data_IF_631601630149
#
_entry.id   IF_631601630149
#
_cell.length_a   1.000
_cell.length_b   1.000
_cell.length_c   1.000
_cell.angle_alpha   90.00
_cell.angle_beta   90.00
_cell.angle_gamma   90.00
#
_symmetry.space_group_name_H-M   'P 1'
#
loop_
_entity.id
_entity.type
_entity.pdbx_description
1 polymer ?
#
# COMPACT_ATOMS: atom_id res chain seq x y z
N UNK A 1 29.83 -14.30 -10.50
CA UNK A 1 29.32 -13.63 -10.59
C UNK A 1 28.09 -13.55 -9.18
N UNK A 2 28.60 -12.57 -8.37
CA UNK A 2 28.64 -12.85 -6.71
C UNK A 2 27.12 -11.75 -6.44
N UNK A 3 26.16 -12.45 -6.44
CA UNK A 3 24.71 -11.41 -6.30
C UNK A 3 24.88 -10.70 -5.15
N UNK A 4 24.94 -9.43 -5.27
CA UNK A 4 24.92 -8.39 -4.22
C UNK A 4 23.24 -8.68 -3.84
N UNK A 5 22.99 -9.30 -2.64
CA UNK A 5 21.73 -9.71 -2.07
C UNK A 5 21.66 -8.39 -1.60
N UNK A 6 21.02 -7.15 -2.17
CA UNK A 6 20.48 -5.59 -2.26
C UNK A 6 19.70 -5.94 -1.02
N UNK A 7 19.98 -5.71 0.25
CA UNK A 7 18.78 -5.60 1.09
C UNK A 7 17.60 -4.90 0.97
N UNK A 8 16.34 -5.22 1.10
CA UNK A 8 15.25 -4.48 0.94
C UNK A 8 15.11 -3.44 1.51
N UNK A 9 14.70 -2.29 1.12
CA UNK A 9 14.31 -0.76 1.69
C UNK A 9 13.01 -0.98 1.22
N UNK A 10 11.97 -0.67 2.40
CA UNK A 10 10.78 -0.02 2.43
C UNK A 10 10.51 1.37 2.76
N UNK A 11 10.05 2.09 1.97
CA UNK A 11 9.98 3.43 1.57
C UNK A 11 8.21 3.69 2.19
N UNK A 12 7.64 4.08 2.97
CA UNK A 12 6.30 4.34 3.37
C UNK A 12 6.19 6.33 3.22
N UNK A 13 5.31 6.30 2.34
CA UNK A 13 4.93 7.84 1.95
C UNK A 13 3.29 8.10 2.67
N UNK A 14 3.00 8.95 3.42
CA UNK A 14 2.20 9.68 4.05
C UNK A 14 1.44 10.67 2.97
N UNK A 15 0.55 10.55 2.64
CA UNK A 15 -0.16 11.84 1.66
C UNK A 15 -0.55 12.98 2.35
N UNK A 16 -1.24 12.52 3.61
CA UNK A 16 -1.95 13.61 4.77
C UNK A 16 -1.04 14.87 5.19
N UNK A 17 0.26 14.27 5.55
CA UNK A 17 1.17 15.36 6.43
C UNK A 17 2.77 15.01 5.63
N UNK A 18 2.92 14.53 4.28
CA UNK A 18 4.17 14.59 4.05
C UNK A 18 5.30 13.68 4.72
N UNK A 19 4.60 12.97 5.91
CA UNK A 19 6.19 12.23 6.04
C UNK A 19 6.45 11.14 5.14
N UNK A 20 7.75 10.89 5.22
CA UNK A 20 8.60 9.84 4.17
C UNK A 20 9.09 9.44 5.37
N UNK A 21 8.92 7.92 5.54
CA UNK A 21 9.42 6.77 6.25
C UNK A 21 10.01 5.89 5.60
N UNK A 22 11.24 5.13 5.82
CA UNK A 22 12.39 3.97 5.63
C UNK A 22 12.75 3.35 6.20
N UNK A 23 12.87 2.08 6.45
CA UNK A 23 13.39 1.06 7.16
C UNK A 23 13.99 -0.40 6.35
N UNK A 24 14.84 -0.76 6.65
CA UNK A 24 15.02 -2.23 6.40
C UNK A 24 15.60 -3.48 7.35
N UNK A 25 15.61 -2.95 8.36
CA UNK A 25 15.86 -3.91 9.64
C UNK A 25 14.31 -4.21 9.82
N UNK A 26 14.31 -5.52 10.01
CA UNK A 26 12.79 -6.17 10.21
C UNK A 26 11.94 -5.81 11.45
N UNK A 27 12.63 -5.50 12.05
CA UNK A 27 11.54 -4.89 13.26
C UNK A 27 11.08 -3.03 13.20
N UNK A 28 11.94 -2.89 12.23
CA UNK A 28 11.38 -1.32 12.30
C UNK A 28 10.93 -1.17 10.39
N UNK A 29 10.54 -2.42 9.93
CA UNK A 29 9.75 -2.98 9.12
C UNK A 29 8.39 -3.37 9.09
N UNK A 30 8.71 -3.86 10.87
CA UNK A 30 7.25 -3.85 11.26
C UNK A 30 6.40 -3.03 11.93
N UNK A 31 7.39 -1.87 12.69
CA UNK A 31 6.92 -1.07 13.25
C UNK A 31 5.92 0.03 12.14
N UNK A 32 6.61 0.03 10.57
CA UNK A 32 6.32 1.10 9.84
C UNK A 32 4.89 0.47 9.02
N UNK A 33 4.41 -0.70 9.09
CA UNK A 33 3.13 -1.69 8.24
C UNK A 33 2.27 -1.22 9.87
N UNK A 34 2.53 -1.10 11.20
CA UNK A 34 2.01 -1.04 11.97
C UNK A 34 1.41 0.61 12.35
N UNK A 35 2.06 1.42 11.66
CA UNK A 35 2.03 3.13 10.85
C UNK A 35 0.78 2.90 10.34
N UNK A 36 1.38 2.26 8.79
CA UNK A 36 0.32 2.30 7.58
C UNK A 36 -0.79 1.46 8.06
N UNK A 37 -1.23 1.05 8.96
CA UNK A 37 -2.66 0.45 9.19
C UNK A 37 -3.38 1.54 10.61
N UNK A 38 -2.59 2.24 11.45
CA UNK A 38 -2.74 3.30 12.27
C UNK A 38 -3.35 4.54 11.97
N UNK A 39 -2.85 4.54 10.49
CA UNK A 39 -3.57 6.06 9.42
C UNK A 39 -4.98 5.89 9.27
N UNK A 40 -5.83 7.00 9.36
CA UNK A 40 -6.93 6.99 8.90
C UNK A 40 -7.33 7.40 7.51
N UNK A 41 -7.32 6.99 6.31
CA UNK A 41 -7.37 7.85 4.94
C UNK A 41 -8.57 8.32 4.53
N UNK A 42 -9.81 8.19 5.51
CA UNK A 42 -10.99 8.49 5.08
C UNK A 42 -11.02 10.31 4.61
N UNK A 43 -10.13 10.60 4.85
CA UNK A 43 -9.80 12.32 4.49
C UNK A 43 -8.82 12.70 3.57
N UNK A 44 -8.08 11.79 3.32
CA UNK A 44 -7.08 12.33 2.77
C UNK A 44 -6.60 11.13 1.48
N UNK A 45 -5.72 11.03 0.70
CA UNK A 45 -5.39 9.97 -0.44
C UNK A 45 -4.54 8.66 0.61
N UNK A 46 -4.31 7.39 -0.35
CA UNK A 46 -3.22 6.26 0.30
C UNK A 46 -2.48 6.61 0.04
N UNK A 47 -2.14 5.51 1.98
CA UNK A 47 -0.82 5.80 2.00
C UNK A 47 -0.10 5.11 0.86
N UNK A 48 1.39 5.35 0.13
CA UNK A 48 1.98 4.27 -0.61
C UNK A 48 3.46 3.97 -0.19
N UNK A 49 3.46 2.54 -0.46
CA UNK A 49 4.27 1.51 0.43
C UNK A 49 5.41 1.05 -0.50
N UNK A 50 6.58 1.23 -0.62
CA UNK A 50 7.38 1.05 -1.87
C UNK A 50 8.21 0.02 -1.32
N UNK A 51 8.55 -1.46 -1.38
CA UNK A 51 9.50 -2.28 -1.32
C UNK A 51 10.26 -2.19 -2.29
N UNK A 52 12.06 -1.78 -2.37
CA UNK A 52 12.99 -2.03 -3.14
C UNK A 52 14.48 -1.70 -3.01
N UNK A 53 15.09 -2.06 -4.03
CA UNK A 53 16.60 -1.85 -4.13
C UNK A 53 16.86 -0.74 -2.93
N UNK A 54 16.42 0.49 -2.71
CA UNK A 54 17.05 1.90 -2.23
C UNK A 54 15.64 2.46 -1.68
N UNK A 55 15.58 3.66 -1.20
CA UNK A 55 14.50 4.89 -0.91
C UNK A 55 14.13 5.22 -2.12
N UNK A 56 12.82 4.98 -1.97
CA UNK A 56 11.82 5.58 -2.92
C UNK A 56 11.65 7.02 -2.46
N UNK A 57 11.29 7.80 -3.17
CA UNK A 57 11.30 9.36 -3.26
C UNK A 57 10.08 9.95 -3.99
N UNK A 58 9.28 10.85 -3.48
CA UNK A 58 8.51 11.62 -3.89
C UNK A 58 8.59 13.02 -5.16
N UNK A 59 8.05 13.37 -5.79
CA UNK A 59 8.18 14.32 -6.63
C UNK A 59 8.78 15.76 -5.86
N UNK A 60 8.81 16.06 -4.61
CA UNK A 60 9.07 16.80 -3.48
C UNK A 60 10.71 16.42 -3.34
N UNK A 61 10.83 15.65 -2.98
CA UNK A 61 12.36 15.52 -2.75
C UNK A 61 13.30 15.76 -3.61
N UNK A 62 14.73 16.22 -2.79
CA UNK A 62 15.56 16.46 -3.74
C UNK A 62 16.15 15.36 -4.87
N UNK A 63 15.91 16.09 -6.21
CA UNK A 63 16.68 14.92 -7.24
C UNK A 63 14.83 14.60 -7.94
N UNK A 64 14.13 14.45 -7.42
CA UNK A 64 12.71 14.19 -8.08
C UNK A 64 12.43 12.62 -7.88
N UNK A 65 10.56 12.38 -8.35
CA UNK A 65 10.29 11.13 -8.15
C UNK A 65 11.51 9.94 -8.51
N UNK A 66 11.62 9.12 -7.49
CA UNK A 66 11.68 8.10 -7.68
C UNK A 66 11.25 6.78 -7.40
N UNK A 67 10.70 6.25 -7.95
CA UNK A 67 9.66 4.56 -7.53
C UNK A 67 10.03 3.63 -8.04
N UNK A 68 10.02 2.24 -7.04
CA UNK A 68 9.70 0.82 -8.17
C UNK A 68 8.87 1.18 -9.16
N UNK A 69 9.53 0.08 -10.17
CA UNK A 69 8.37 -0.30 -11.50
C UNK A 69 6.98 -0.68 -11.03
N UNK A 70 6.73 -1.45 -9.66
CA UNK A 70 5.54 -1.88 -8.81
C UNK A 70 5.55 -1.35 -7.39
N UNK A 71 4.64 -0.73 -6.84
CA UNK A 71 4.19 -0.46 -5.68
C UNK A 71 2.70 -0.64 -4.85
N UNK A 72 2.49 -0.27 -3.37
CA UNK A 72 1.21 -0.39 -3.04
C UNK A 72 0.55 0.80 -2.71
N UNK A 73 -0.62 1.01 -3.04
CA UNK A 73 -1.10 1.89 -2.08
C UNK A 73 -2.09 1.49 -1.39
N UNK A 74 -2.56 1.86 -0.15
CA UNK A 74 -2.70 1.59 1.17
C UNK A 74 -4.35 2.37 1.82
N UNK A 75 -5.29 2.01 1.61
CA UNK A 75 -6.79 3.06 2.23
C UNK A 75 -6.62 1.65 3.58
N UNK A 76 -6.74 2.52 4.09
CA UNK A 76 -7.16 2.06 5.96
C UNK A 76 -8.12 3.44 6.77
N UNK A 77 -9.26 2.53 7.33
CA UNK A 77 -10.02 2.71 8.41
C UNK A 77 -9.94 2.67 9.30
N UNK A 78 -8.74 2.78 10.52
CA UNK A 78 -8.60 1.99 11.52
C UNK A 78 -9.99 1.79 12.57
N UNK A 79 -10.73 3.02 12.97
CA UNK A 79 -11.95 2.37 13.64
C UNK A 79 -12.91 1.53 13.51
N UNK A 80 -12.96 0.99 11.85
CA UNK A 80 -13.82 -0.51 11.85
C UNK A 80 -13.27 -1.25 11.32
N UNK A 81 -11.89 -1.04 11.46
CA UNK A 81 -10.51 -2.33 11.31
C UNK A 81 -10.36 -3.01 9.46
N UNK A 82 -11.07 -2.17 9.19
CA UNK A 82 -11.02 -2.26 7.58
C UNK A 82 -9.90 -1.69 6.65
N UNK A 83 -9.39 -2.23 5.55
CA UNK A 83 -8.12 -1.86 4.95
C UNK A 83 -8.71 -2.22 3.59
N UNK A 84 -8.02 -1.35 2.58
CA UNK A 84 -8.17 -2.36 0.68
C UNK A 84 -6.64 -1.93 0.51
N UNK A 85 -5.96 -2.44 -0.25
CA UNK A 85 -4.80 -1.84 -1.64
C UNK A 85 -5.18 -2.10 -2.87
N UNK A 86 -4.54 -0.85 -3.42
CA UNK A 86 -4.17 -0.74 -5.08
C UNK A 86 -2.83 -1.12 -5.38
N UNK A 87 -2.56 -2.24 -6.27
CA UNK A 87 -1.12 -2.35 -6.76
C UNK A 87 -1.03 -1.81 -7.99
N UNK A 88 -0.03 -0.96 -8.20
CA UNK A 88 0.50 -0.21 -9.15
C UNK A 88 0.81 -0.71 -9.98
N UNK A 89 1.58 -1.54 -10.62
CA UNK A 89 2.51 -2.08 -11.58
C UNK A 89 2.54 -1.49 -12.90
N UNK A 90 3.46 -1.38 -14.01
CA UNK A 90 3.98 -1.18 -14.65
C UNK A 90 2.20 -1.00 -16.01
N UNK A 91 2.33 -2.35 -15.95
CA UNK A 91 0.60 -2.24 -17.00
C UNK A 91 -0.56 -2.32 -16.82
N UNK A 92 -0.81 -2.55 -15.23
CA UNK A 92 -1.89 -3.02 -14.55
C UNK A 92 -1.82 -2.49 -13.42
N UNK A 93 -3.33 -2.16 -13.36
CA UNK A 93 -3.82 -1.72 -11.73
C UNK A 93 -4.86 -2.63 -11.40
N UNK A 94 -4.77 -2.72 -10.00
CA UNK A 94 -5.46 -3.95 -8.92
C UNK A 94 -5.71 -4.19 -8.21
N UNK A 95 -6.93 -3.85 -7.67
CA UNK A 95 -7.60 -3.81 -6.30
C UNK A 95 -7.48 -4.96 -5.18
N UNK A 96 -7.16 -5.22 -4.16
CA UNK A 96 -8.12 -6.58 -3.19
C UNK A 96 -9.42 -6.69 -3.98
N UNK A 97 -9.42 -8.41 -3.75
CA UNK A 97 -10.76 -8.52 -3.86
C UNK A 97 -11.10 -9.52 -2.50
N UNK A 98 -12.18 -9.11 -1.86
CA UNK A 98 -12.69 -9.78 -1.23
C UNK A 98 -13.99 -10.77 -1.67
N UNK A 99 -13.97 -11.84 -1.79
CA UNK A 99 -14.90 -12.97 -2.73
C UNK A 99 -16.34 -13.02 -1.46
N UNK A 100 -16.07 -12.55 0.04
CA UNK A 100 -16.77 -12.73 0.93
C UNK A 100 -17.32 -11.69 2.08
N UNK A 101 -17.02 -10.46 1.12
CA UNK A 101 -17.40 -9.17 1.42
C UNK A 101 -18.81 -9.27 2.10
N UNK A 102 -18.99 -8.91 3.99
CA UNK A 102 -20.09 -8.88 4.61
C UNK A 102 -20.85 -7.60 3.70
N UNK A 103 -22.19 -7.57 3.97
CA UNK A 103 -23.08 -6.36 3.81
C UNK A 103 -22.31 -5.26 4.18
N UNK A 104 -22.02 -5.38 5.37
CA UNK A 104 -21.42 -3.53 5.69
C UNK A 104 -19.96 -3.83 5.67
N UNK A 105 -19.50 -4.11 4.75
CA UNK A 105 -18.00 -4.23 4.01
C UNK A 105 -18.06 -2.50 3.38
N UNK A 106 -17.52 -1.46 4.37
CA UNK A 106 -16.95 0.05 3.56
C UNK A 106 -16.65 -0.38 2.60
N UNK A 107 -16.95 1.00 1.21
CA UNK A 107 -16.40 1.94 0.87
C UNK A 107 -15.63 2.35 1.16
N UNK A 108 -14.07 2.24 0.65
CA UNK A 108 -12.70 3.55 1.47
C UNK A 108 -12.48 3.91 0.18
N UNK A 109 -11.63 5.58 1.21
CA UNK A 109 -11.28 6.19 -0.36
C UNK A 109 -9.87 6.17 -0.48
N UNK A 110 -10.02 6.40 -1.67
CA UNK A 110 -8.68 6.14 -2.73
C UNK A 110 -7.99 7.33 -2.82
N UNK A 111 -8.88 8.47 -2.60
CA UNK A 111 -8.00 10.21 -3.11
C UNK A 111 -9.32 10.51 -2.89
N UNK A 112 -8.75 11.67 -1.96
CA UNK A 112 -9.81 12.49 -0.38
C UNK A 112 -10.10 14.07 -2.03
N UNK A 113 -9.49 13.78 -2.91
CA UNK A 113 -9.60 15.00 -4.16
C UNK A 113 -10.63 14.94 -4.97
N UNK A 114 -11.13 13.33 -5.05
CA UNK A 114 -12.29 12.94 -6.54
C UNK A 114 -13.12 11.71 -5.33
N UNK A 115 -14.19 11.90 -6.31
CA UNK A 115 -14.98 10.62 -5.68
C UNK A 115 -14.18 9.21 -5.89
N UNK A 116 -13.18 8.97 -5.89
CA UNK A 116 -12.72 7.98 -6.12
C UNK A 116 -12.22 6.97 -4.62
N UNK A 117 -13.26 6.25 -4.61
CA UNK A 117 -13.84 5.38 -3.87
C UNK A 117 -12.95 3.74 -3.97
N UNK A 118 -12.43 2.94 -2.84
CA UNK A 118 -12.92 1.72 -3.48
C UNK A 118 -14.25 1.12 -3.28
N UNK A 119 -14.02 0.09 -4.11
CA UNK A 119 -15.52 -0.60 -3.86
C UNK A 119 -15.55 -1.50 -2.49
N UNK A 120 -16.76 -2.20 -1.83
CA UNK A 120 -16.87 -2.53 -0.30
C UNK A 120 -16.55 -3.79 -0.73
N UNK A 121 -16.40 -4.11 -2.31
CA UNK A 121 -15.58 -5.75 -2.42
C UNK A 121 -13.97 -5.74 -2.47
N UNK A 122 -13.59 -4.62 -2.26
CA UNK A 122 -11.92 -4.43 -1.88
C UNK A 122 -11.18 -4.19 -0.92
N UNK A 123 -12.45 -4.40 0.34
CA UNK A 123 -12.68 -3.73 1.65
C UNK A 123 -11.97 -5.78 2.50
N UNK A 124 -10.70 -5.58 3.20
CA UNK A 124 -10.75 -6.68 3.94
C UNK A 124 -10.48 -6.03 5.68
N UNK A 125 -10.36 -7.22 6.28
CA UNK A 125 -10.04 -6.85 7.40
C UNK A 125 -8.46 -6.76 7.38
N UNK A 126 -8.16 -5.67 8.57
CA UNK A 126 -6.71 -5.22 8.33
C UNK A 126 -5.51 -6.23 8.99
N UNK A 127 -6.48 -7.13 9.50
CA UNK A 127 -5.23 -8.67 10.02
C UNK A 127 -4.87 -9.28 8.10
N UNK A 128 -5.29 -9.27 7.59
CA UNK A 128 -5.06 -10.14 6.48
C UNK A 128 -4.78 -9.20 5.11
N UNK A 129 -4.84 -7.35 5.53
CA UNK A 129 -3.77 -6.55 4.76
C UNK A 129 -2.40 -6.58 5.41
N UNK A 130 -2.37 -6.74 6.42
CA UNK A 130 -1.34 -6.36 7.70
C UNK A 130 -0.21 -7.76 6.86
N UNK A 131 -0.93 -9.11 6.41
CA UNK A 131 -0.44 -10.13 6.51
C UNK A 131 0.28 -9.94 4.44
N UNK A 132 -0.78 -9.30 3.69
CA UNK A 132 -0.09 -9.27 2.56
C UNK A 132 0.94 -8.16 2.48
N UNK A 133 1.26 -6.92 3.03
CA UNK A 133 1.79 -6.13 3.08
C UNK A 133 3.39 -6.64 3.72
N UNK A 134 3.22 -7.33 4.43
CA UNK A 134 4.45 -7.99 4.56
C UNK A 134 5.03 -9.18 4.07
N UNK A 135 4.12 -9.96 3.15
CA UNK A 135 4.31 -10.59 1.72
C UNK A 135 5.17 -9.59 0.84
N UNK A 136 4.55 -8.60 0.94
CA UNK A 136 5.05 -7.73 -0.38
C UNK A 136 6.15 -7.09 0.29
N UNK A 137 6.50 -6.57 1.09
CA UNK A 137 7.82 -5.94 2.01
C UNK A 137 8.93 -7.03 1.67
N UNK A 138 8.95 -8.48 1.93
CA UNK A 138 9.59 -9.40 1.55
C UNK A 138 10.13 -9.68 0.58
N UNK A 139 9.33 -9.39 -0.40
CA UNK A 139 9.03 -9.90 -1.80
C UNK A 139 9.48 -8.42 -2.56
N UNK A 140 8.68 -7.43 -2.74
CA UNK A 140 8.92 -6.78 -3.84
C UNK A 140 7.70 -7.15 -4.63
N UNK A 141 7.22 -8.29 -4.75
CA UNK A 141 6.15 -8.88 -5.64
C UNK A 141 5.14 -8.72 -4.87
N UNK A 142 4.14 -8.68 -6.11
CA UNK A 142 2.30 -8.64 -5.84
C UNK A 142 1.96 -9.50 -4.92
N UNK A 143 1.34 -9.41 -3.67
CA UNK A 143 1.17 -10.55 -2.63
C UNK A 143 -0.10 -11.72 -2.81
N UNK A 144 0.77 -12.54 -2.59
CA UNK A 144 -0.47 -14.33 -3.11
C UNK A 144 -1.68 -14.34 -1.60
N UNK A 145 -1.61 -13.51 -1.02
CA UNK A 145 -2.17 -13.88 0.29
C UNK A 145 -3.46 -13.28 -0.14
N UNK A 146 -3.69 -12.40 -0.72
CA UNK A 146 -4.87 -11.95 -1.19
C UNK A 146 -5.57 -12.13 -2.41
N UNK A 147 -6.67 -11.90 -2.92
CA UNK A 147 -7.19 -11.82 -4.26
C UNK A 147 -7.02 -10.81 -4.86
N UNK A 148 -7.09 -10.60 -6.23
CA UNK A 148 -7.04 -8.87 -6.90
C UNK A 148 -8.28 -9.42 -7.85
N UNK A 149 -8.65 -7.65 -8.03
CA UNK A 149 -9.60 -7.98 -9.34
C UNK A 149 -9.15 -6.36 -9.93
N UNK A 150 -9.88 -6.24 -11.05
CA UNK A 150 -9.36 -5.00 -12.07
C UNK A 150 -9.57 -3.71 -11.18
N UNK A 151 -8.92 -3.09 -10.71
CA UNK A 151 -8.74 -1.72 -10.21
C UNK A 151 -9.23 -0.47 -11.10
N UNK A 152 -10.30 0.32 -10.42
CA UNK A 152 -10.91 1.14 -10.99
C UNK A 152 -9.53 2.61 -12.20
N UNK A 153 -8.58 3.32 -11.29
CA UNK A 153 -7.59 4.00 -11.91
C UNK A 153 -7.42 2.79 -13.21
N UNK A 154 -7.88 4.01 -14.14
CA UNK A 154 -7.22 3.71 -15.24
C UNK A 154 -6.13 4.61 -15.93
N UNK A 155 -4.70 4.55 -15.72
CA UNK A 155 -3.79 4.95 -16.22
C UNK A 155 -3.80 5.17 -17.55
#
# INVERSE_FOLDING_TARGET
>A
MTTIDTATVVTVLFDQDERTHTASAPDGVETLLDLVLAENTDYSRTTIVCAWDRPARSDRDEGGALFPPAYLRVASHPPTGWAAMTWIGTDTVLDTLNPHAPEDAPELVFACDGPDLLPASASLPQTEVRRALTEYTHSGERPTTVQWQQGFLIL
#
